data_IF_894757155957
#
_entry.id   IF_894757155957
#
_cell.length_a   1.000
_cell.length_b   1.000
_cell.length_c   1.000
_cell.angle_alpha   90.00
_cell.angle_beta   90.00
_cell.angle_gamma   90.00
#
_symmetry.space_group_name_H-M   'P 1'
#
loop_
_entity.id
_entity.type
_entity.pdbx_description
1 polymer ?
#
# COMPACT_ATOMS: atom_id res chain seq x y z
N UNK A 1 8.85 -30.91 -15.32
CA UNK A 1 8.33 -30.31 -16.99
C UNK A 1 7.30 -29.47 -16.81
N UNK A 2 5.87 -29.68 -15.85
CA UNK A 2 4.92 -29.00 -15.72
C UNK A 2 4.60 -27.53 -15.52
N UNK A 3 5.85 -27.06 -14.03
CA UNK A 3 5.72 -25.90 -13.42
C UNK A 3 6.37 -24.53 -13.88
N UNK A 4 6.93 -24.88 -15.10
CA UNK A 4 7.60 -23.89 -16.23
C UNK A 4 6.37 -23.50 -16.91
N UNK A 5 5.82 -24.48 -17.13
CA UNK A 5 4.15 -24.33 -18.28
C UNK A 5 3.20 -23.13 -17.98
N UNK A 6 2.87 -23.18 -16.66
CA UNK A 6 1.80 -22.54 -15.96
C UNK A 6 2.53 -21.01 -16.31
N UNK A 7 3.47 -20.90 -15.96
CA UNK A 7 4.34 -19.14 -15.71
C UNK A 7 3.95 -19.11 -17.33
N UNK A 8 5.17 -19.72 -18.06
CA UNK A 8 4.98 -19.20 -19.82
C UNK A 8 3.72 -18.96 -20.43
N UNK A 9 2.24 -19.67 -19.96
CA UNK A 9 1.28 -19.67 -20.68
C UNK A 9 0.46 -18.68 -20.17
N UNK A 10 0.25 -18.62 -18.85
CA UNK A 10 -0.61 -17.87 -18.09
C UNK A 10 -0.06 -16.55 -17.47
N UNK A 11 0.82 -15.92 -17.71
CA UNK A 11 1.46 -14.91 -17.04
C UNK A 11 0.74 -14.71 -15.98
N UNK A 12 0.57 -15.36 -15.12
CA UNK A 12 -0.08 -15.15 -13.48
C UNK A 12 0.81 -14.76 -12.72
N UNK A 13 0.95 -13.77 -11.81
CA UNK A 13 1.54 -13.22 -11.21
C UNK A 13 0.74 -12.20 -10.13
N UNK A 14 1.62 -12.75 -8.74
CA UNK A 14 1.07 -11.82 -7.77
C UNK A 14 1.67 -10.52 -7.72
N UNK A 15 1.21 -9.45 -7.49
CA UNK A 15 1.40 -7.81 -7.59
C UNK A 15 2.61 -7.73 -6.49
N UNK A 16 1.83 -8.01 -5.29
CA UNK A 16 2.43 -7.57 -3.95
C UNK A 16 1.93 -8.64 -2.65
N UNK A 17 2.81 -8.90 -1.91
CA UNK A 17 2.28 -9.27 -0.54
C UNK A 17 2.68 -7.64 0.18
N UNK A 18 1.03 -7.31 1.11
CA UNK A 18 1.26 -6.21 1.91
C UNK A 18 1.39 -6.99 3.43
N UNK A 19 2.24 -6.75 4.31
CA UNK A 19 1.59 -6.64 5.63
C UNK A 19 0.54 -5.79 6.16
N UNK A 20 -0.62 -5.76 6.68
CA UNK A 20 -0.76 -4.16 7.01
C UNK A 20 -0.17 -4.12 9.18
N UNK A 21 -0.05 -3.54 9.54
CA UNK A 21 0.37 -3.24 10.92
C UNK A 21 -0.06 -1.93 11.53
N UNK A 22 -1.07 -2.50 12.76
CA UNK A 22 -1.52 -1.54 13.41
C UNK A 22 -0.58 -0.53 14.36
N UNK A 23 -0.25 0.64 14.16
CA UNK A 23 0.53 1.37 15.11
C UNK A 23 -0.25 2.39 15.82
N UNK A 24 -1.78 2.05 16.26
CA UNK A 24 -2.67 2.77 17.09
C UNK A 24 -1.67 2.79 18.59
N UNK A 25 -1.04 1.41 18.98
CA UNK A 25 -0.36 1.24 20.52
C UNK A 25 1.02 1.83 20.55
N UNK A 26 1.94 2.69 19.14
CA UNK A 26 2.80 3.36 18.90
C UNK A 26 2.77 5.01 19.32
N UNK A 27 1.42 5.30 19.75
CA UNK A 27 1.11 7.04 19.97
C UNK A 27 2.18 6.99 21.40
N UNK A 28 3.02 8.06 21.57
CA UNK A 28 3.37 8.94 22.89
C UNK A 28 3.00 10.07 22.91
N UNK A 29 3.59 10.74 24.24
CA UNK A 29 3.64 12.24 24.54
C UNK A 29 4.63 12.31 23.34
N UNK A 30 5.47 11.86 22.98
CA UNK A 30 6.93 12.61 22.84
C UNK A 30 7.18 11.93 21.35
N UNK A 31 7.66 12.93 20.22
CA UNK A 31 7.63 12.24 18.82
C UNK A 31 8.75 11.04 19.02
N UNK A 32 9.50 11.61 19.21
CA UNK A 32 11.33 10.71 19.58
C UNK A 32 10.63 9.42 19.86
N UNK A 33 9.66 9.10 21.06
CA UNK A 33 9.52 7.99 21.61
C UNK A 33 8.35 7.51 20.70
N UNK A 34 7.45 8.18 19.76
CA UNK A 34 6.72 7.31 19.04
C UNK A 34 7.45 7.02 17.67
N UNK A 35 8.21 7.56 16.98
CA UNK A 35 9.40 7.00 16.35
C UNK A 35 10.31 5.45 16.70
N UNK A 36 10.69 5.36 17.93
CA UNK A 36 10.95 4.32 18.29
C UNK A 36 10.05 3.06 18.63
N UNK A 37 8.91 2.99 18.72
CA UNK A 37 7.99 2.63 18.97
C UNK A 37 7.51 1.86 17.94
N UNK A 38 7.42 2.66 16.63
CA UNK A 38 7.16 2.52 15.20
C UNK A 38 8.33 1.13 14.70
N UNK A 39 9.90 2.08 15.05
CA UNK A 39 10.82 1.13 14.51
C UNK A 39 11.03 -0.39 14.90
N UNK A 40 10.52 -0.12 15.88
CA UNK A 40 10.88 -1.51 16.80
C UNK A 40 9.28 -2.49 16.39
N UNK A 41 8.56 -1.84 16.81
CA UNK A 41 7.17 -2.55 16.16
C UNK A 41 7.22 -3.43 14.52
N UNK A 42 7.51 -2.27 13.98
CA UNK A 42 7.69 -2.68 11.70
C UNK A 42 8.72 -3.99 12.02
N UNK A 43 9.93 -3.55 12.28
CA UNK A 43 11.11 -4.28 12.52
C UNK A 43 10.80 -5.93 12.92
N UNK A 44 9.82 -5.82 14.08
CA UNK A 44 9.14 -7.04 14.62
C UNK A 44 8.39 -7.91 13.85
N UNK A 45 7.50 -7.01 13.58
CA UNK A 45 6.26 -8.02 12.82
C UNK A 45 6.78 -8.27 11.26
N UNK A 46 7.69 -7.40 10.51
CA UNK A 46 7.40 -7.63 9.05
C UNK A 46 8.96 -8.04 9.21
N UNK A 47 10.21 -8.55 10.17
CA UNK A 47 11.48 -9.00 10.10
C UNK A 47 11.32 -10.43 9.22
N UNK A 48 10.49 -11.06 9.12
CA UNK A 48 10.17 -12.51 8.37
C UNK A 48 9.26 -12.13 6.96
N UNK A 49 9.21 -11.42 6.76
CA UNK A 49 7.93 -10.92 5.47
C UNK A 49 8.86 -10.93 3.92
N UNK A 50 9.58 -10.14 3.57
CA UNK A 50 10.33 -10.79 2.58
C UNK A 50 11.14 -12.17 2.62
N UNK A 51 11.76 -12.57 3.12
CA UNK A 51 12.15 -14.07 3.34
C UNK A 51 11.29 -15.19 2.97
N UNK A 52 10.07 -15.06 3.34
CA UNK A 52 8.63 -16.27 3.00
C UNK A 52 7.96 -15.81 1.86
N UNK A 53 7.65 -13.92 1.07
CA UNK A 53 7.70 -14.08 0.04
C UNK A 53 8.92 -14.94 -1.14
N UNK A 54 9.65 -14.47 -1.04
CA UNK A 54 10.91 -15.23 -1.59
C UNK A 54 10.79 -16.65 -1.36
N UNK A 55 10.43 -17.32 -0.64
CA UNK A 55 10.21 -18.79 -0.22
C UNK A 55 8.92 -19.56 -1.09
N UNK A 56 8.09 -18.46 -1.03
CA UNK A 56 6.96 -18.76 -1.55
C UNK A 56 7.16 -19.06 -3.37
N UNK A 57 7.65 -17.54 -3.69
CA UNK A 57 7.72 -17.58 -5.48
C UNK A 57 8.45 -19.10 -5.76
N UNK A 58 9.58 -19.72 -4.60
CA UNK A 58 10.60 -20.48 -4.80
C UNK A 58 9.57 -22.03 -5.06
N UNK A 59 8.88 -21.98 -3.90
CA UNK A 59 8.13 -23.13 -3.83
C UNK A 59 7.03 -23.62 -4.89
N UNK A 60 6.21 -22.62 -4.97
CA UNK A 60 4.74 -22.49 -5.77
C UNK A 60 5.09 -22.00 -6.97
N UNK A 61 6.48 -21.54 -7.63
CA UNK A 61 6.83 -20.69 -9.02
C UNK A 61 6.49 -20.00 -9.51
N UNK A 62 5.30 -18.81 -8.65
CA UNK A 62 4.97 -17.87 -8.58
C UNK A 62 5.68 -16.73 -8.58
N UNK A 63 6.10 -15.85 -9.25
CA UNK A 63 6.50 -14.63 -9.08
C UNK A 63 5.63 -13.48 -8.07
N UNK A 64 6.39 -12.74 -6.90
CA UNK A 64 5.39 -11.48 -5.96
C UNK A 64 6.72 -10.73 -6.35
N UNK A 65 5.79 -9.83 -7.19
CA UNK A 65 6.69 -8.43 -7.67
C UNK A 65 6.96 -7.47 -6.64
N UNK A 66 6.30 -7.40 -5.35
CA UNK A 66 6.53 -6.59 -4.43
C UNK A 66 6.30 -7.05 -3.33
N UNK A 67 6.96 -6.78 -1.97
CA UNK A 67 6.57 -7.20 -0.61
C UNK A 67 6.61 -5.36 0.16
N UNK A 68 5.65 -5.30 0.49
CA UNK A 68 4.93 -4.13 1.24
C UNK A 68 4.88 -4.02 2.06
N UNK A 69 4.74 -2.74 3.19
CA UNK A 69 3.94 -3.09 4.48
C UNK A 69 3.15 -1.49 4.60
N UNK A 70 1.85 -2.21 4.84
CA UNK A 70 1.05 -0.53 5.25
C UNK A 70 0.66 -0.15 6.68
N UNK A 71 0.63 0.95 6.88
CA UNK A 71 0.49 1.31 8.24
C UNK A 71 -0.71 1.96 8.54
N UNK A 72 -1.35 2.27 9.95
CA UNK A 72 -2.10 3.00 10.14
C UNK A 72 -1.58 4.86 9.90
N UNK A 73 -2.92 5.12 9.49
CA UNK A 73 -2.63 6.71 8.69
C UNK A 73 -1.94 7.24 10.46
N UNK A 74 -0.56 8.07 9.74
CA UNK A 74 0.55 8.28 10.76
C UNK A 74 -0.23 9.78 11.12
N UNK A 75 -1.33 10.20 10.69
CA UNK A 75 -2.01 11.83 11.15
C UNK A 75 -2.91 11.35 12.52
N UNK A 76 -3.02 10.33 12.40
CA UNK A 76 -3.91 9.68 13.69
C UNK A 76 -2.34 9.50 14.65
N UNK A 77 -1.76 8.61 14.25
CA UNK A 77 -0.59 8.33 14.91
C UNK A 77 0.21 9.27 16.07
N UNK A 78 0.65 10.28 15.07
CA UNK A 78 1.14 11.80 15.16
C UNK A 78 0.36 12.43 15.97
N UNK A 79 -0.95 12.64 16.41
CA UNK A 79 -1.95 13.71 16.40
C UNK A 79 -1.38 13.89 17.75
N UNK A 80 -1.27 13.42 18.73
CA UNK A 80 -1.04 14.01 20.19
C UNK A 80 0.50 14.47 20.58
N UNK A 81 1.64 14.18 19.44
CA UNK A 81 2.76 14.34 19.89
C UNK A 81 3.63 15.41 18.90
N UNK A 82 3.07 15.49 17.66
CA UNK A 82 3.37 16.41 16.62
C UNK A 82 3.26 17.70 16.68
N UNK A 83 3.72 18.46 16.99
CA UNK A 83 3.49 20.06 17.05
C UNK A 83 3.98 20.83 16.04
N UNK A 84 4.57 20.39 14.98
CA UNK A 84 5.12 21.36 13.61
C UNK A 84 5.18 20.26 12.53
N UNK A 85 5.06 20.22 10.96
CA UNK A 85 4.95 19.80 10.00
C UNK A 85 6.98 18.77 10.26
N UNK A 86 7.74 19.42 10.87
CA UNK A 86 9.09 18.67 10.90
C UNK A 86 8.81 17.83 11.90
N UNK A 87 8.05 17.36 12.81
CA UNK A 87 7.56 16.33 14.09
C UNK A 87 7.27 15.11 12.84
N UNK A 88 6.34 15.43 12.30
CA UNK A 88 5.92 14.76 10.81
C UNK A 88 7.24 13.90 9.99
N UNK A 89 7.93 15.07 9.01
CA UNK A 89 9.14 13.94 8.89
C UNK A 89 9.92 13.48 9.41
N UNK A 90 10.34 13.54 10.98
CA UNK A 90 11.07 12.39 11.54
C UNK A 90 9.88 11.24 11.79
N UNK A 91 8.96 10.90 11.82
CA UNK A 91 8.22 9.70 11.66
C UNK A 91 8.80 9.17 10.21
N UNK A 92 8.45 10.12 9.38
CA UNK A 92 8.98 9.44 7.84
C UNK A 92 9.98 8.64 7.82
N UNK A 93 11.11 9.51 8.24
CA UNK A 93 12.77 8.81 8.56
C UNK A 93 12.29 7.88 9.56
N UNK A 94 11.54 7.51 10.65
CA UNK A 94 11.67 6.45 11.44
C UNK A 94 11.13 5.07 10.35
N UNK A 95 9.72 5.47 9.52
CA UNK A 95 8.95 4.98 8.98
C UNK A 95 10.27 4.22 7.28
N UNK A 96 10.71 5.07 6.93
CA UNK A 96 12.16 4.80 5.91
C UNK A 96 13.19 3.48 6.68
N UNK A 97 13.52 4.15 7.27
CA UNK A 97 14.45 3.31 8.47
C UNK A 97 14.10 1.96 8.53
N UNK A 98 12.58 1.84 9.32
CA UNK A 98 12.42 0.62 10.15
C UNK A 98 12.07 -0.34 8.26
N UNK A 99 11.46 0.55 7.51
CA UNK A 99 11.21 -0.45 6.11
C UNK A 99 12.76 -0.82 5.34
N UNK A 100 13.31 -0.21 5.43
CA UNK A 100 14.58 -0.56 4.94
C UNK A 100 15.59 -1.40 5.76
N UNK A 101 15.68 -1.88 7.06
CA UNK A 101 15.97 -2.33 7.79
C UNK A 101 15.16 -3.92 7.28
N UNK A 102 13.97 -3.99 6.89
CA UNK A 102 13.13 -5.53 6.62
C UNK A 102 13.06 -5.75 5.46
N UNK A 103 13.88 -4.83 4.64
CA UNK A 103 14.00 -4.97 3.06
C UNK A 103 12.88 -4.93 2.38
N UNK A 104 11.85 -4.25 2.32
CA UNK A 104 10.40 -4.28 2.03
C UNK A 104 10.25 -3.28 0.63
N UNK A 105 9.86 -3.41 -0.21
CA UNK A 105 10.01 -2.04 -1.52
C UNK A 105 9.46 -1.25 -1.43
N UNK A 106 8.23 -0.81 -1.17
CA UNK A 106 7.80 0.53 -0.17
C UNK A 106 6.63 0.02 0.88
N UNK A 107 6.82 1.61 1.82
CA UNK A 107 6.05 1.59 2.89
C UNK A 107 5.09 2.16 2.66
N UNK A 108 3.17 2.04 2.35
CA UNK A 108 2.29 3.37 2.95
C UNK A 108 1.79 3.15 4.30
N UNK A 109 0.89 4.54 4.51
CA UNK A 109 0.70 4.99 5.74
C UNK A 109 0.77 6.00 5.87
N UNK A 110 1.96 6.88 5.45
CA UNK A 110 2.31 8.36 5.39
C UNK A 110 1.07 9.16 5.26
N UNK A 111 -0.45 9.10 6.06
CA UNK A 111 -1.58 9.30 5.11
C UNK A 111 -2.33 10.26 6.05
N UNK A 112 -3.30 11.05 5.38
CA UNK A 112 -4.74 11.46 6.19
C UNK A 112 -5.53 11.29 5.56
N UNK A 113 -7.21 11.76 6.14
CA UNK A 113 -7.91 11.11 6.29
C UNK A 113 -9.16 12.64 6.12
N UNK A 114 -9.28 13.35 5.58
CA UNK A 114 -9.73 14.56 5.38
C UNK A 114 -11.37 14.66 4.60
N UNK A 115 -11.35 13.54 4.47
CA UNK A 115 -12.98 13.65 3.77
C UNK A 115 -14.00 14.08 4.47
N UNK A 116 -14.23 14.86 5.80
CA UNK A 116 -15.41 15.27 6.69
C UNK A 116 -14.57 16.73 6.44
N UNK A 117 -13.41 16.96 7.18
CA UNK A 117 -12.78 18.21 7.75
C UNK A 117 -11.27 17.56 8.21
N UNK A 118 -10.59 18.41 7.70
CA UNK A 118 -8.98 18.64 8.21
C UNK A 118 -8.69 18.67 9.39
N UNK A 119 -8.19 17.98 10.53
CA UNK A 119 -7.39 18.80 11.91
C UNK A 119 -6.35 19.05 11.83
N UNK A 120 -6.19 19.96 12.63
CA UNK A 120 -4.27 20.61 12.58
C UNK A 120 -3.58 19.46 12.50
N UNK A 121 -3.66 18.06 12.89
CA UNK A 121 -2.55 17.42 13.05
C UNK A 121 -2.46 16.54 11.37
N UNK A 122 -3.71 16.73 11.03
CA UNK A 122 -3.71 16.29 9.31
C UNK A 122 -3.05 17.20 8.54
N UNK A 123 -3.61 18.63 8.75
CA UNK A 123 -2.76 19.76 8.30
C UNK A 123 -1.33 19.67 8.26
N UNK A 124 -0.49 19.50 9.70
CA UNK A 124 0.51 19.73 9.55
C UNK A 124 1.00 18.22 8.99
N UNK A 125 0.36 17.17 8.60
CA UNK A 125 1.56 16.16 8.17
C UNK A 125 1.18 16.46 6.67
N UNK A 126 -0.02 16.79 6.01
CA UNK A 126 0.14 17.46 4.57
C UNK A 126 1.22 18.46 4.32
N UNK A 127 1.46 19.68 4.99
CA UNK A 127 2.32 20.03 5.19
C UNK A 127 3.74 19.95 5.10
N UNK A 128 3.74 18.94 5.40
CA UNK A 128 4.88 18.13 5.15
C UNK A 128 5.88 16.84 4.84
N UNK A 129 4.77 16.84 3.21
CA UNK A 129 5.02 16.48 2.53
C UNK A 129 5.99 16.57 0.88
N UNK A 130 6.39 17.64 0.76
CA UNK A 130 7.22 18.19 0.36
C UNK A 130 8.59 17.67 0.82
N UNK A 131 8.66 17.45 2.09
CA UNK A 131 9.70 17.66 2.69
C UNK A 131 10.03 16.04 3.04
N UNK A 132 9.16 15.74 3.54
CA UNK A 132 9.19 13.87 3.95
C UNK A 132 9.51 13.61 2.63
N UNK A 133 9.24 13.35 1.57
CA UNK A 133 9.17 12.53 0.05
C UNK A 133 10.23 12.71 -0.46
N UNK A 134 10.50 14.05 -0.24
CA UNK A 134 12.27 14.27 -0.97
C UNK A 134 13.47 13.25 0.04
N UNK A 135 13.34 13.58 1.45
CA UNK A 135 14.16 13.26 2.27
C UNK A 135 14.10 11.40 2.60
N UNK A 136 12.85 11.21 2.22
CA UNK A 136 13.03 9.35 2.10
C UNK A 136 12.51 8.86 1.29
N UNK A 137 12.99 7.27 0.97
CA UNK A 137 13.39 7.03 -0.47
C UNK A 137 11.79 5.98 -0.75
N UNK A 138 11.56 4.94 0.28
CA UNK A 138 10.40 4.45 -0.36
C UNK A 138 9.50 4.50 0.64
N UNK A 139 8.83 5.59 1.62
CA UNK A 139 7.73 6.01 2.11
C UNK A 139 6.55 6.42 0.60
N UNK A 140 5.54 5.56 0.89
CA UNK A 140 4.48 6.31 0.12
C UNK A 140 3.19 7.50 1.01
N UNK A 141 2.68 7.98 0.56
CA UNK A 141 1.53 8.90 1.21
C UNK A 141 0.37 8.47 0.41
N UNK A 142 -0.53 9.33 1.08
CA UNK A 142 -1.91 9.21 0.41
C UNK A 142 -3.06 10.23 1.08
N UNK A 143 -3.88 11.25 0.71
CA UNK A 143 -5.03 12.01 1.26
C UNK A 143 -5.90 11.70 0.63
N UNK A 144 -7.46 11.21 1.66
CA UNK A 144 -8.44 11.08 1.21
C UNK A 144 -9.32 12.11 1.18
N UNK A 145 -8.94 12.84 0.26
CA UNK A 145 -10.24 14.08 -0.14
C UNK A 145 -11.95 14.55 -0.05
N UNK A 146 -12.57 13.05 -0.05
CA UNK A 146 -14.18 12.81 -0.01
C UNK A 146 -14.39 11.32 -0.10
N UNK A 147 -15.76 11.44 0.12
CA UNK A 147 -16.38 10.30 0.22
C UNK A 147 -18.17 10.18 -0.43
N UNK A 148 -18.67 9.76 -0.77
CA UNK A 148 -19.65 9.05 -1.18
C UNK A 148 -20.77 9.96 0.03
N UNK A 149 -20.25 9.75 1.32
CA UNK A 149 -21.09 10.35 1.96
C UNK A 149 -20.86 11.78 2.49
N UNK A 150 -19.71 12.37 2.29
CA UNK A 150 -19.52 13.35 2.95
C UNK A 150 -19.00 14.84 1.77
N UNK A 151 -19.10 13.88 0.55
CA UNK A 151 -18.49 15.13 -0.91
C UNK A 151 -17.28 14.96 -0.99
N UNK A 152 -16.72 16.43 -1.69
CA UNK A 152 -15.59 16.49 -1.43
C UNK A 152 -14.81 17.87 -0.82
N UNK A 153 -13.71 17.26 0.12
CA UNK A 153 -13.24 19.09 0.69
C UNK A 153 -12.73 19.54 0.09
N UNK A 154 -13.42 20.72 -0.22
CA UNK A 154 -12.24 21.76 -1.38
C UNK A 154 -11.54 22.56 -0.98
N UNK A 155 -11.34 22.49 0.30
CA UNK A 155 -10.06 23.42 0.62
C UNK A 155 -8.87 22.80 0.82
N UNK A 156 -9.07 21.07 1.02
CA UNK A 156 -8.34 19.87 0.79
C UNK A 156 -7.48 19.93 -0.27
N UNK A 157 -8.87 19.71 -1.47
CA UNK A 157 -8.43 19.64 -2.74
C UNK A 157 -7.36 20.91 -3.28
N UNK A 158 -7.70 22.03 -2.42
CA UNK A 158 -6.83 23.38 -3.15
C UNK A 158 -5.10 23.55 -2.62
N UNK A 159 -5.34 22.82 -1.11
CA UNK A 159 -4.17 22.76 -0.48
C UNK A 159 -3.34 21.70 -1.35
N UNK A 160 -4.05 20.41 -1.45
CA UNK A 160 -2.97 19.56 -2.08
C UNK A 160 -2.50 19.94 -3.85
N UNK A 161 -3.22 21.13 -4.45
CA UNK A 161 -3.07 21.54 -5.40
C UNK A 161 -1.60 22.24 -5.49
N UNK A 162 -1.15 22.68 -4.34
CA UNK A 162 0.12 23.38 -3.72
C UNK A 162 1.10 22.50 -3.24
N UNK A 163 0.67 21.83 -2.97
CA UNK A 163 1.36 20.86 -2.15
C UNK A 163 2.15 19.61 -3.25
N UNK A 164 1.54 19.13 -4.35
CA UNK A 164 1.59 18.53 -5.35
C UNK A 164 2.63 19.42 -6.30
N UNK A 165 2.58 20.35 -6.88
CA UNK A 165 3.70 21.46 -6.83
C UNK A 165 4.74 21.33 -6.26
N UNK A 166 4.69 21.76 -4.60
CA UNK A 166 5.87 21.31 -3.96
C UNK A 166 6.41 20.23 -3.60
N UNK A 167 5.78 19.13 -3.97
CA UNK A 167 6.51 17.53 -3.80
C UNK A 167 7.30 18.15 -5.31
N UNK A 168 7.19 18.41 -6.34
CA UNK A 168 7.26 18.05 -7.76
C UNK A 168 8.90 18.69 -7.26
N UNK A 169 9.09 19.96 -7.30
CA UNK A 169 9.68 21.29 -7.35
C UNK A 169 10.72 20.44 -6.10
N UNK A 170 10.60 20.25 -5.26
CA UNK A 170 11.67 19.62 -4.04
C UNK A 170 12.33 18.14 -4.18
N UNK A 171 11.83 17.60 -5.19
CA UNK A 171 12.59 16.61 -5.97
C UNK A 171 12.95 16.47 -7.45
N UNK A 172 12.91 17.84 -7.74
CA UNK A 172 13.56 17.96 -9.46
C UNK A 172 14.25 17.36 -9.74
N UNK A 173 15.09 17.61 -8.85
CA UNK A 173 16.93 16.91 -9.33
C UNK A 173 16.34 14.96 -9.51
N UNK A 174 15.06 14.39 -9.38
CA UNK A 174 15.19 12.91 -9.43
C UNK A 174 13.91 12.93 -9.84
N UNK A 175 13.59 13.54 -10.95
CA UNK A 175 12.52 13.41 -12.54
C UNK A 175 11.52 13.80 -11.25
N UNK A 176 10.86 14.48 -10.07
CA UNK A 176 10.13 14.58 -9.40
C UNK A 176 9.94 13.15 -8.55
N UNK A 177 10.52 12.24 -8.47
CA UNK A 177 9.60 11.50 -7.91
C UNK A 177 9.56 11.29 -6.77
N UNK A 178 9.25 12.13 -5.97
CA UNK A 178 8.30 12.17 -4.69
C UNK A 178 6.89 12.56 -5.38
N UNK A 179 6.29 12.79 -6.68
CA UNK A 179 5.20 12.90 -7.00
C UNK A 179 4.15 11.09 -7.38
N UNK A 180 5.64 10.54 -7.64
CA UNK A 180 5.24 8.92 -7.62
C UNK A 180 4.97 8.12 -6.62
N UNK A 181 5.11 8.77 -5.59
CA UNK A 181 4.97 7.95 -3.88
C UNK A 181 4.16 8.73 -3.54
N UNK A 182 3.28 9.83 -4.00
CA UNK A 182 1.80 10.48 -3.39
C UNK A 182 0.63 10.22 -4.27
N UNK A 183 -0.98 10.08 -3.83
CA UNK A 183 -2.18 9.86 -3.66
C UNK A 183 -2.93 9.85 -3.17
N UNK A 184 -3.44 11.23 -4.10
CA UNK A 184 -4.71 11.87 -4.06
C UNK A 184 -6.28 10.85 -4.21
N UNK A 185 -7.10 10.29 -2.90
CA UNK A 185 -8.22 9.62 -3.23
C UNK A 185 -9.65 10.60 -2.84
N UNK A 186 -10.36 9.81 -3.58
CA UNK A 186 -11.44 10.01 -3.52
C UNK A 186 -12.70 9.11 -2.92
N UNK A 187 -13.18 8.30 -1.91
CA UNK A 187 -13.92 7.74 -1.47
C UNK A 187 -12.88 6.35 -1.21
N UNK A 188 -11.99 6.36 -0.52
CA UNK A 188 -10.85 5.50 -0.40
C UNK A 188 -11.69 4.12 0.64
N UNK A 189 -11.87 3.53 0.70
CA UNK A 189 -12.46 1.95 1.37
C UNK A 189 -11.65 2.56 2.72
N UNK A 190 -12.40 1.67 3.61
CA UNK A 190 -11.79 2.25 5.22
C UNK A 190 -10.35 0.88 5.60
N UNK A 191 -10.26 0.24 4.71
CA UNK A 191 -8.72 -0.12 4.27
C UNK A 191 -8.34 -0.56 3.10
N UNK A 192 -7.31 -0.06 2.97
CA UNK A 192 -6.40 0.38 1.67
C UNK A 192 -5.24 -0.46 1.26
N UNK A 193 -4.79 -1.67 1.26
CA UNK A 193 -3.37 -2.05 1.66
C UNK A 193 -2.79 -1.99 0.50
N UNK A 194 -3.31 -1.98 -1.15
CA UNK A 194 -3.09 -2.06 -2.09
C UNK A 194 -1.92 -1.26 -2.98
N UNK A 195 -2.30 -0.14 -2.62
CA UNK A 195 -1.55 1.06 -3.69
C UNK A 195 -0.33 1.65 -3.09
N UNK A 196 0.56 2.30 -3.50
CA UNK A 196 1.95 3.16 -3.38
C UNK A 196 1.20 4.03 -2.04
N UNK A 197 0.32 5.09 -2.39
CA UNK A 197 0.01 5.23 -1.00
C UNK A 197 -1.52 4.28 -0.18
N UNK A 198 -1.74 3.26 -0.16
CA UNK A 198 -2.27 2.47 0.72
C UNK A 198 -1.70 2.93 2.32
N UNK A 199 -3.05 2.27 3.13
CA UNK A 199 -2.84 2.69 4.61
C UNK A 199 -3.52 1.15 5.04
N UNK A 200 -3.34 1.19 6.21
CA UNK A 200 -4.10 0.08 7.46
C UNK A 200 -5.27 0.45 8.22
N UNK A 201 -6.34 0.04 7.72
CA UNK A 201 -7.36 0.68 8.33
C UNK A 201 -7.71 0.17 10.11
N UNK A 202 -8.21 1.42 10.80
CA UNK A 202 -7.93 1.89 12.18
C UNK A 202 -8.73 0.64 12.71
N UNK A 203 -9.98 -0.05 12.07
CA UNK A 203 -10.44 -1.00 12.60
C UNK A 203 -10.04 -2.97 12.59
N UNK A 204 -8.89 -2.63 11.67
CA UNK A 204 -8.85 -3.73 11.11
C UNK A 204 -7.63 -4.43 12.59
N UNK A 205 -7.16 -6.17 12.10
CA UNK A 205 -6.46 -6.25 12.80
C UNK A 205 -5.02 -6.06 13.54
N UNK A 206 -4.33 -5.91 14.16
CA UNK A 206 -3.01 -5.57 15.03
C UNK A 206 -2.20 -6.10 13.42
N UNK A 207 -2.18 -6.88 13.01
CA UNK A 207 -1.15 -7.20 11.78
C UNK A 207 -2.14 -8.30 10.95
N UNK A 208 -1.99 -8.08 9.74
CA UNK A 208 -2.69 -8.92 8.30
C UNK A 208 -1.90 -8.98 7.07
N UNK A 209 -2.24 -9.73 6.48
CA UNK A 209 -1.63 -10.05 5.55
C UNK A 209 -2.42 -9.98 4.57
N UNK A 210 -2.59 -9.49 3.07
CA UNK A 210 -2.92 -8.61 2.44
C UNK A 210 -2.60 -9.27 0.64
N UNK A 211 -3.10 -9.60 0.00
CA UNK A 211 -2.55 -10.20 -1.64
C UNK A 211 -3.06 -9.60 -2.57
N UNK A 212 -2.23 -8.59 -2.84
CA UNK A 212 -2.97 -8.07 -4.69
C UNK A 212 -1.85 -9.31 -6.07
N UNK A 213 -3.12 -8.98 -6.68
CA UNK A 213 -2.94 -10.15 -7.72
C UNK A 213 -3.12 -9.33 -9.33
N UNK A 214 -2.58 -9.51 -10.51
CA UNK A 214 -2.53 -9.06 -11.66
C UNK A 214 -4.04 -9.06 -12.24
N UNK A 215 -4.77 -8.38 -12.11
CA UNK A 215 -6.26 -7.82 -12.72
C UNK A 215 -5.93 -8.25 -14.77
N UNK A 216 -5.11 -6.85 -14.66
CA UNK A 216 -5.28 -6.30 -16.25
C UNK A 216 -4.83 -7.71 -17.54
N UNK A 217 -3.37 -8.03 -17.14
CA UNK A 217 -2.74 -9.24 -17.69
C UNK A 217 -3.49 -10.46 -18.03
N UNK A 218 -4.43 -10.56 -16.50
CA UNK A 218 -4.88 -11.51 -17.07
C UNK A 218 -6.61 -11.46 -18.36
N UNK A 219 -7.18 -10.18 -18.12
CA UNK A 219 -8.30 -9.98 -19.09
C UNK A 219 -7.72 -9.79 -20.45
N UNK A 220 -6.30 -9.09 -20.51
CA UNK A 220 -6.18 -9.00 -21.71
C UNK A 220 -5.47 -10.53 -22.19
N UNK A 221 -4.98 -11.01 -21.97
CA UNK A 221 -5.28 -12.66 -21.84
C UNK A 221 -6.12 -13.61 -22.77
N UNK A 222 -7.25 -13.19 -22.16
CA UNK A 222 -8.66 -13.77 -21.66
C UNK A 222 -9.45 -13.24 -22.99
N UNK A 223 -9.01 -12.06 -23.13
CA UNK A 223 -9.67 -11.47 -24.73
C UNK A 223 -9.16 -11.71 -26.02
N UNK A 224 -7.51 -12.22 -25.83
CA UNK A 224 -7.06 -12.45 -26.98
C UNK A 224 -7.37 -14.35 -26.81
N UNK A 225 -7.38 -15.11 -26.15
CA UNK A 225 -8.88 -16.55 -26.66
C UNK A 225 -9.51 -16.17 -26.92
N UNK A 226 -10.60 -15.13 -26.89
CA UNK A 226 -11.89 -15.24 -26.70
C UNK A 226 -11.70 -14.37 -28.41
N UNK A 227 -10.87 -14.09 -28.88
CA UNK A 227 -10.51 -13.12 -29.98
C UNK A 227 -11.33 -13.95 -31.52
N UNK A 228 -12.32 -13.06 -32.35
CA UNK A 228 -12.99 -13.62 -32.93
C UNK A 228 -14.45 -15.07 -32.55
N UNK A 229 -14.42 -15.30 -30.95
CA UNK A 229 -15.60 -15.79 -30.86
C UNK A 229 -16.28 -14.69 -30.08
N UNK A 230 -18.32 -15.38 -29.97
CA UNK A 230 -18.81 -14.90 -29.51
C UNK A 230 -19.04 -13.72 -27.93
N UNK A 231 -19.50 -13.13 -27.69
CA UNK A 231 -19.90 -12.10 -26.38
C UNK A 231 -19.60 -13.00 -25.47
N UNK A 232 -20.74 -13.92 -25.43
CA UNK A 232 -21.34 -14.86 -24.21
C UNK A 232 -19.65 -15.91 -23.98
N UNK A 233 -18.69 -16.56 -25.11
CA UNK A 233 -17.84 -17.17 -25.06
C UNK A 233 -16.80 -16.17 -24.30
N UNK A 234 -16.26 -14.69 -24.46
CA UNK A 234 -15.67 -13.87 -24.30
C UNK A 234 -16.05 -13.55 -22.34
N UNK A 235 -16.78 -13.57 -22.23
CA UNK A 235 -17.80 -13.67 -21.16
C UNK A 235 -17.27 -14.66 -19.59
N UNK A 236 -17.80 -16.05 -20.42
CA UNK A 236 -17.48 -17.24 -19.60
C UNK A 236 -15.30 -17.38 -19.58
N UNK A 237 -14.70 -16.59 -20.65
CA UNK A 237 -13.52 -17.00 -20.12
C UNK A 237 -13.00 -16.10 -19.35
N UNK A 238 -13.40 -14.92 -19.35
CA UNK A 238 -13.35 -13.68 -18.63
C UNK A 238 -13.17 -14.12 -17.30
N UNK A 239 -14.57 -14.43 -16.68
CA UNK A 239 -15.44 -15.11 -15.36
C UNK A 239 -14.19 -16.34 -15.03
N UNK A 240 -13.61 -17.44 -15.89
CA UNK A 240 -13.17 -18.30 -15.49
C UNK A 240 -11.73 -18.44 -15.26
N UNK A 241 -11.02 -17.13 -15.82
CA UNK A 241 -9.82 -16.72 -15.66
C UNK A 241 -9.66 -16.15 -14.42
N UNK A 242 -10.21 -15.15 -14.03
CA UNK A 242 -11.00 -14.31 -12.83
C UNK A 242 -10.70 -15.30 -11.48
N UNK A 243 -11.49 -16.23 -11.66
CA UNK A 243 -11.73 -17.33 -10.74
C UNK A 243 -10.21 -18.03 -10.56
N UNK A 244 -9.64 -18.21 -11.54
CA UNK A 244 -8.05 -18.93 -11.11
C UNK A 244 -7.36 -18.09 -10.75
N UNK A 245 -7.13 -17.21 -11.07
CA UNK A 245 -6.49 -15.78 -10.19
C UNK A 245 -6.47 -15.39 -9.01
N UNK A 246 -8.24 -15.63 -8.77
CA UNK A 246 -8.39 -15.55 -7.19
C UNK A 246 -7.81 -16.61 -6.37
N UNK A 247 -7.81 -17.68 -7.20
CA UNK A 247 -7.56 -19.26 -5.97
C UNK A 247 -5.70 -19.18 -5.79
N UNK A 248 -4.78 -18.39 -7.30
CA UNK A 248 -3.79 -18.17 -6.64
C UNK A 248 -3.38 -17.28 -5.32
N UNK A 249 -3.82 -15.89 -5.78
CA UNK A 249 -4.16 -14.66 -4.57
C UNK A 249 -4.57 -16.12 -3.16
N UNK A 250 -5.64 -16.41 -3.20
CA UNK A 250 -5.75 -17.24 -2.20
C UNK A 250 -4.70 -18.47 -1.28
N UNK A 251 -4.19 -18.96 -2.69
CA UNK A 251 -3.18 -19.92 -1.99
C UNK A 251 -1.89 -18.98 -1.49
N UNK A 252 -1.25 -18.13 -2.13
CA UNK A 252 -0.37 -17.33 -1.61
C UNK A 252 -0.24 -16.30 -0.34
N UNK A 253 -1.88 -16.32 -0.39
CA UNK A 253 -2.25 -15.31 1.53
C UNK A 253 -2.36 -16.78 2.36
N UNK A 254 -3.04 -17.66 1.57
CA UNK A 254 -2.97 -19.13 2.99
C UNK A 254 -1.44 -19.21 3.47
N UNK A 255 -0.58 -19.05 2.68
CA UNK A 255 0.39 -20.10 2.71
C UNK A 255 1.93 -18.68 3.41
N UNK A 256 1.90 -17.70 3.39
CA UNK A 256 2.05 -16.37 3.86
C UNK A 256 1.75 -16.48 5.31
N UNK A 257 0.34 -16.42 5.69
CA UNK A 257 -0.74 -16.21 6.83
C UNK A 257 0.48 -17.43 7.81
N UNK A 258 0.49 -18.48 7.12
CA UNK A 258 0.98 -19.93 7.98
C UNK A 258 2.34 -19.54 8.15
N UNK A 259 2.69 -19.34 7.57
CA UNK A 259 4.35 -19.38 8.14
C UNK A 259 4.96 -18.41 8.60
N UNK A 260 4.27 -16.63 8.52
CA UNK A 260 4.62 -15.84 9.40
C UNK A 260 3.66 -15.78 10.67
N UNK A 261 2.13 -16.87 10.82
CA UNK A 261 1.42 -16.66 12.21
C UNK A 261 0.49 -15.88 11.83
N UNK A 262 0.27 -14.87 10.99
CA UNK A 262 -0.38 -13.58 11.01
C UNK A 262 -1.92 -13.74 10.22
N UNK A 263 -2.81 -13.41 10.54
CA UNK A 263 -4.26 -13.93 9.53
C UNK A 263 -4.40 -13.29 8.28
N UNK A 264 -4.61 -13.79 7.60
CA UNK A 264 -4.70 -13.37 6.09
C UNK A 264 -6.64 -12.05 5.74
N UNK A 265 -6.22 -11.27 5.50
CA UNK A 265 -7.51 -10.70 5.00
C UNK A 265 -8.04 -10.69 3.73
N UNK A 266 -7.50 -9.20 3.18
CA UNK A 266 -8.02 -9.17 1.73
C UNK A 266 -7.22 -9.82 0.34
N UNK A 267 -7.90 -10.25 -0.54
CA UNK A 267 -7.45 -10.52 -1.89
C UNK A 267 -7.83 -9.41 -2.76
N UNK A 268 -7.12 -8.41 -3.27
CA UNK A 268 -7.73 -8.14 -5.10
C UNK A 268 -7.14 -8.35 -6.23
N UNK A 269 -8.17 -7.99 -6.79
CA UNK A 269 -8.17 -8.64 -8.29
C UNK A 269 -8.29 -6.88 -8.84
N UNK A 270 -7.65 -5.99 -8.59
CA UNK A 270 -7.65 -4.85 -8.81
C UNK A 270 -7.21 -4.71 -10.74
N UNK A 271 -8.31 -4.20 -11.65
CA UNK A 271 -8.09 -4.43 -12.63
C UNK A 271 -7.14 -2.99 -13.58
N UNK A 272 -6.57 -1.99 -12.06
CA UNK A 272 -5.68 -1.17 -12.40
C UNK A 272 -4.49 -1.44 -12.15
N UNK A 273 -3.67 -1.45 -13.05
CA UNK A 273 -2.30 -1.35 -14.24
C UNK A 273 -1.65 -0.33 -13.43
N UNK A 274 -0.40 -0.32 -12.85
CA UNK A 274 0.32 0.34 -12.51
C UNK A 274 1.90 0.63 -13.56
#
# INVERSE_FOLDING_TARGET
GSEMCIRDREKLDVRTITMGISLLDCAADSVDEVCDNIYNKITTYAKDLVSTGKAIERDYGIPIVNKRITVTPISLVGASSCKTSDDFVKIAHALDHAAKKVGVDLIGGYSALVSKSMTPAEELLIRSLPKALSETDIVCSSVNVGSTKTGIDMNSVELLGHIIKDIAHATADNDSYGCVKFVAFCNAPDDNPFMAGGFHGVTEGDAVINVGVSGPGVVSRALDEAKGKNFEFLCETIKRTAFKITRVGQLVAQEASRRLGIPFGIIDLSPVSY
#
